data_IF_479116558868
#
_entry.id   IF_479116558868
#
_cell.length_a   1.000
_cell.length_b   1.000
_cell.length_c   1.000
_cell.angle_alpha   90.00
_cell.angle_beta   90.00
_cell.angle_gamma   90.00
#
_symmetry.space_group_name_H-M   'P 1'
#
loop_
_entity.id
_entity.type
_entity.pdbx_description
1 polymer ?
#
# COMPACT_ATOMS: atom_id res chain seq x y z
N UNK A 1 -10.54 7.54 -13.47
CA UNK A 1 -10.73 7.01 -12.62
C UNK A 1 -9.93 5.01 -12.49
N UNK A 2 -9.42 4.76 -13.54
CA UNK A 2 -8.89 4.00 -13.61
C UNK A 2 -7.56 3.71 -13.26
N UNK A 3 -6.66 4.85 -13.09
CA UNK A 3 -5.65 4.69 -12.62
C UNK A 3 -5.10 4.99 -10.90
N UNK A 4 -6.38 5.03 -10.39
CA UNK A 4 -6.48 5.60 -9.04
C UNK A 4 -6.66 3.78 -8.18
N UNK A 5 -7.35 3.25 -9.39
CA UNK A 5 -8.02 1.66 -8.66
C UNK A 5 -6.57 0.58 -8.55
N UNK A 6 -5.52 0.86 -9.34
CA UNK A 6 -4.50 0.13 -9.50
C UNK A 6 -3.77 0.31 -8.32
N UNK A 7 -3.31 2.05 -7.89
CA UNK A 7 -2.89 2.16 -6.76
C UNK A 7 -3.11 1.83 -5.79
N UNK A 8 -4.76 2.08 -5.61
CA UNK A 8 -5.61 1.25 -4.20
C UNK A 8 -5.07 -0.67 -3.97
N UNK A 9 -5.27 -0.66 -5.29
CA UNK A 9 -5.40 -2.23 -5.28
C UNK A 9 -4.04 -2.81 -5.10
N UNK A 10 -3.02 -1.88 -5.62
CA UNK A 10 -1.63 -2.52 -4.91
C UNK A 10 -0.91 -2.05 -3.78
N UNK A 11 -2.33 -0.98 -3.06
CA UNK A 11 -1.99 -0.73 -2.33
C UNK A 11 -2.41 -1.94 -0.84
N UNK A 12 -3.81 -2.15 -1.55
CA UNK A 12 -4.21 -3.25 -0.63
C UNK A 12 -3.77 -4.84 -0.76
N UNK A 13 -3.08 -5.18 -1.78
CA UNK A 13 -2.75 -6.23 -1.95
C UNK A 13 -1.21 -6.14 -0.83
N UNK A 14 -0.61 -4.72 -0.95
CA UNK A 14 0.35 -4.89 -0.25
C UNK A 14 0.24 -4.82 1.55
N UNK A 15 -0.64 -4.45 1.55
CA UNK A 15 -1.50 -4.32 3.02
C UNK A 15 -1.81 -5.68 3.16
N UNK A 16 -2.32 -6.38 2.51
CA UNK A 16 -2.63 -8.16 2.43
C UNK A 16 -1.49 -8.62 2.90
N UNK A 17 -0.31 -8.52 2.05
CA UNK A 17 0.64 -9.11 1.54
C UNK A 17 1.76 -9.06 3.03
N UNK A 18 1.29 -7.69 4.01
CA UNK A 18 2.14 -7.58 5.19
C UNK A 18 0.75 -8.28 6.42
N UNK A 19 -0.07 -8.25 5.86
CA UNK A 19 -1.02 -9.03 6.94
C UNK A 19 -1.10 -10.38 7.25
N UNK A 20 -1.23 -11.18 5.66
CA UNK A 20 -1.01 -12.74 6.10
C UNK A 20 0.21 -13.07 6.61
N UNK A 21 1.25 -12.62 6.92
CA UNK A 21 2.14 -13.08 7.21
C UNK A 21 2.00 -13.14 8.54
N UNK A 22 1.42 -12.41 9.46
CA UNK A 22 1.00 -11.76 10.61
C UNK A 22 -0.02 -12.71 11.03
N UNK A 23 -0.96 -12.86 10.30
CA UNK A 23 -1.59 -13.96 10.79
C UNK A 23 -1.56 -15.63 10.80
N UNK A 24 -0.24 -15.95 10.48
CA UNK A 24 -0.20 -17.10 10.50
C UNK A 24 0.95 -17.11 11.46
N UNK A 25 1.80 -16.82 12.85
CA UNK A 25 2.04 -16.72 13.77
C UNK A 25 2.00 -17.75 14.42
N UNK A 26 2.31 -19.28 14.22
CA UNK A 26 2.37 -20.46 15.19
C UNK A 26 2.36 -21.70 14.51
N UNK A 27 3.05 -21.67 13.26
CA UNK A 27 3.63 -22.94 12.84
C UNK A 27 5.01 -22.89 12.26
N UNK A 28 5.78 -22.39 13.56
CA UNK A 28 7.30 -22.81 13.27
C UNK A 28 6.74 -24.73 13.69
N UNK A 29 6.77 -25.48 12.60
CA UNK A 29 6.92 -27.14 12.94
C UNK A 29 8.10 -26.94 13.25
N UNK A 30 8.99 -26.87 14.41
CA UNK A 30 10.32 -27.26 13.80
C UNK A 30 10.15 -29.14 14.04
N UNK A 31 10.19 -29.29 12.75
CA UNK A 31 11.19 -30.17 12.12
C UNK A 31 12.27 -30.39 12.56
N UNK A 32 12.80 -30.87 13.66
CA UNK A 32 14.18 -30.84 14.37
C UNK A 32 15.17 -31.87 13.46
N UNK A 33 15.74 -30.45 12.77
CA UNK A 33 16.77 -30.73 11.83
C UNK A 33 16.75 -30.17 10.39
N UNK A 34 15.57 -29.52 9.84
CA UNK A 34 15.69 -28.73 8.89
C UNK A 34 16.14 -27.30 8.64
N UNK A 35 15.64 -26.43 9.75
CA UNK A 35 16.10 -25.16 10.33
C UNK A 35 16.96 -24.96 11.54
N UNK A 36 18.61 -24.60 11.04
CA UNK A 36 19.42 -24.37 12.15
C UNK A 36 19.50 -22.67 12.02
N UNK A 37 19.03 -22.39 13.27
CA UNK A 37 19.83 -21.13 13.67
C UNK A 37 20.86 -20.70 14.45
N UNK A 38 21.36 -19.98 13.60
CA UNK A 38 22.73 -19.33 14.32
C UNK A 38 22.05 -17.98 15.17
N UNK A 39 22.65 -17.82 16.51
CA UNK A 39 21.79 -17.24 17.70
C UNK A 39 23.27 -16.08 17.49
N UNK A 40 24.22 -16.26 17.00
CA UNK A 40 25.40 -15.19 16.76
C UNK A 40 25.40 -14.10 15.53
N UNK A 41 24.80 -14.98 14.57
CA UNK A 41 24.39 -13.92 13.39
C UNK A 41 22.76 -13.70 13.06
N UNK A 42 22.08 -14.31 13.99
CA UNK A 42 20.99 -13.42 14.02
C UNK A 42 19.96 -14.70 12.51
N UNK A 43 20.31 -15.58 12.63
CA UNK A 43 20.05 -16.20 11.03
C UNK A 43 19.57 -17.45 11.44
N UNK A 44 18.82 -18.04 9.78
CA UNK A 44 18.12 -19.04 9.73
C UNK A 44 18.25 -19.60 8.80
N UNK A 45 18.73 -21.10 8.76
CA UNK A 45 19.46 -22.23 7.29
C UNK A 45 18.42 -23.24 7.45
N UNK A 46 18.09 -23.26 6.37
CA UNK A 46 17.20 -24.35 6.03
C UNK A 46 17.45 -25.69 4.86
N UNK A 47 18.25 -26.58 6.08
CA UNK A 47 18.44 -27.80 5.62
C UNK A 47 17.97 -29.08 5.45
N UNK A 48 17.49 -30.09 4.32
CA UNK A 48 17.19 -31.09 4.67
C UNK A 48 18.01 -31.96 4.40
N UNK A 49 17.60 -33.60 4.77
CA UNK A 49 18.86 -34.42 5.01
C UNK A 49 18.47 -34.49 3.47
N UNK A 50 17.39 -34.62 2.77
CA UNK A 50 17.86 -35.14 1.47
C UNK A 50 17.65 -33.84 0.05
N UNK A 51 17.72 -32.68 1.19
CA UNK A 51 18.13 -31.60 0.37
C UNK A 51 17.34 -30.84 -0.72
N UNK A 52 15.68 -31.50 -0.38
CA UNK A 52 14.49 -31.24 -0.73
C UNK A 52 13.11 -30.91 0.32
N UNK A 53 12.69 -30.04 -0.48
CA UNK A 53 11.41 -29.77 0.88
C UNK A 53 10.24 -29.58 -0.20
N UNK A 54 8.98 -30.62 0.07
CA UNK A 54 8.40 -31.09 -0.61
C UNK A 54 6.81 -30.67 -0.24
N UNK A 55 6.77 -30.25 0.66
CA UNK A 55 5.46 -29.40 1.65
C UNK A 55 4.81 -28.06 0.90
N UNK A 56 3.90 -27.40 1.11
CA UNK A 56 3.86 -26.51 0.69
C UNK A 56 3.99 -25.81 2.44
N UNK A 57 5.12 -24.97 2.40
CA UNK A 57 5.81 -23.75 3.43
C UNK A 57 5.25 -22.84 3.74
N UNK A 58 5.21 -22.03 4.42
CA UNK A 58 5.59 -20.90 5.05
C UNK A 58 6.34 -20.40 6.32
N UNK A 59 7.86 -19.46 5.65
CA UNK A 59 8.79 -19.87 6.69
C UNK A 59 8.82 -18.20 7.19
N UNK A 60 9.11 -17.77 8.11
CA UNK A 60 8.83 -16.48 9.23
C UNK A 60 10.16 -16.47 10.02
N UNK A 61 11.05 -15.71 9.63
CA UNK A 61 12.26 -14.61 10.55
C UNK A 61 12.39 -13.58 10.98
N UNK A 62 12.85 -13.77 11.95
CA UNK A 62 13.48 -12.19 12.91
C UNK A 62 14.96 -11.69 12.11
N UNK A 63 15.43 -12.92 11.94
CA UNK A 63 16.68 -12.40 11.09
C UNK A 63 16.84 -13.09 9.56
N UNK A 64 18.00 -13.18 9.14
CA UNK A 64 18.47 -13.96 7.65
C UNK A 64 18.23 -15.05 8.02
N UNK A 65 17.55 -15.15 6.57
CA UNK A 65 17.11 -16.78 6.44
C UNK A 65 17.99 -17.07 4.65
N UNK A 66 19.16 -17.98 5.37
CA UNK A 66 19.57 -19.04 4.21
C UNK A 66 18.91 -20.26 3.77
N UNK A 67 18.62 -20.49 2.39
CA UNK A 67 17.79 -21.95 1.94
C UNK A 67 18.76 -22.31 1.42
N UNK A 68 18.93 -23.89 1.66
CA UNK A 68 20.06 -24.45 1.38
C UNK A 68 19.96 -25.55 0.52
N UNK A 69 18.59 -25.92 0.87
CA UNK A 69 17.94 -26.87 0.35
C UNK A 69 16.82 -26.71 -0.47
N UNK A 70 16.96 -27.68 -1.71
CA UNK A 70 15.72 -27.37 -2.90
C UNK A 70 14.63 -27.07 -2.55
N UNK A 71 13.81 -26.91 -3.28
CA UNK A 71 12.46 -25.94 -2.89
C UNK A 71 11.55 -26.56 -3.79
N UNK A 72 11.05 -27.53 -3.70
CA UNK A 72 10.20 -28.52 -4.57
C UNK A 72 8.54 -28.15 -4.68
N UNK A 73 7.60 -27.47 -3.55
CA UNK A 73 6.71 -26.64 -4.00
C UNK A 73 6.33 -25.25 -3.41
N UNK A 74 5.44 -24.53 -3.94
CA UNK A 74 4.55 -23.31 -3.50
C UNK A 74 4.90 -23.12 -2.43
N UNK A 75 5.22 -21.51 -1.76
CA UNK A 75 5.69 -21.71 -0.57
C UNK A 75 6.08 -20.35 -0.27
N UNK A 76 5.74 -19.37 0.66
CA UNK A 76 5.94 -18.00 1.27
C UNK A 76 7.10 -17.71 2.16
N UNK A 77 8.18 -17.00 1.92
CA UNK A 77 9.22 -16.74 3.03
C UNK A 77 9.63 -15.53 3.37
N UNK A 78 9.45 -15.08 4.65
CA UNK A 78 9.55 -13.91 5.37
C UNK A 78 10.62 -13.62 6.42
N UNK A 79 11.08 -12.79 6.16
CA UNK A 79 12.93 -11.90 6.52
C UNK A 79 12.44 -10.60 6.99
N UNK A 80 12.60 -10.45 8.35
CA UNK A 80 13.31 -9.23 9.04
C UNK A 80 14.09 -8.53 8.47
N UNK A 81 15.26 -8.75 7.76
CA UNK A 81 16.87 -9.15 7.53
C UNK A 81 16.81 -9.73 5.68
N UNK A 82 17.38 -10.45 6.02
CA UNK A 82 18.57 -10.66 4.35
C UNK A 82 17.54 -12.27 3.94
N UNK A 83 17.56 -12.67 2.89
CA UNK A 83 16.78 -13.36 1.94
C UNK A 83 18.16 -14.23 1.09
N UNK A 84 18.89 -15.42 1.70
CA UNK A 84 19.54 -16.03 0.68
C UNK A 84 18.97 -17.29 0.13
N UNK A 85 18.73 -17.32 -1.58
CA UNK A 85 18.68 -18.41 -1.87
C UNK A 85 18.85 -18.99 -2.86
N UNK A 86 20.35 -19.57 -2.16
CA UNK A 86 21.44 -20.81 -2.22
C UNK A 86 21.30 -22.38 -3.51
N UNK A 87 20.08 -22.45 -3.10
CA UNK A 87 19.16 -23.80 -3.24
C UNK A 87 18.23 -23.51 -5.01
N UNK A 88 18.04 -24.51 -5.71
CA UNK A 88 17.21 -25.01 -6.59
C UNK A 88 15.55 -24.30 -6.43
N UNK A 89 15.15 -23.64 -6.67
CA UNK A 89 13.38 -23.32 -6.37
C UNK A 89 12.52 -23.92 -7.80
N UNK A 90 12.12 -25.08 -7.60
CA UNK A 90 11.37 -25.96 -8.26
C UNK A 90 9.99 -25.22 -8.77
N UNK A 91 9.39 -24.26 -7.79
CA UNK A 91 7.85 -23.93 -8.23
C UNK A 91 7.91 -22.61 -7.94
N UNK A 92 6.67 -21.76 -8.09
CA UNK A 92 6.16 -20.32 -7.99
C UNK A 92 6.57 -20.25 -6.61
N UNK A 93 7.39 -19.20 -6.06
CA UNK A 93 6.91 -18.29 -4.32
C UNK A 93 7.04 -17.10 -4.36
N UNK A 94 6.68 -17.04 -3.11
CA UNK A 94 6.65 -15.57 -2.72
C UNK A 94 7.74 -15.45 -1.75
N UNK A 95 8.26 -14.40 -1.88
CA UNK A 95 9.26 -13.59 -1.16
C UNK A 95 9.71 -12.45 -0.61
N UNK A 96 9.66 -11.87 0.86
CA UNK A 96 9.68 -11.13 1.64
C UNK A 96 10.94 -10.74 2.30
N UNK A 97 11.89 -9.74 2.09
CA UNK A 97 12.63 -9.46 3.12
C UNK A 97 12.70 -7.61 3.80
N UNK A 98 13.10 -7.40 4.83
CA UNK A 98 13.33 -6.21 4.76
C UNK A 98 14.18 -5.67 4.62
N UNK A 99 15.70 -6.18 4.26
CA UNK A 99 16.52 -5.81 3.44
C UNK A 99 16.65 -6.38 2.13
N UNK A 100 17.71 -7.47 1.92
CA UNK A 100 17.96 -7.54 0.80
C UNK A 100 17.51 -8.93 0.27
N UNK A 101 17.41 -9.29 -0.82
CA UNK A 101 17.06 -10.69 -1.04
C UNK A 101 17.80 -10.93 -2.48
N UNK A 102 18.90 -11.76 -2.37
CA UNK A 102 19.93 -12.98 -3.10
C UNK A 102 19.24 -13.86 -3.96
N UNK A 103 18.88 -13.70 -5.06
CA UNK A 103 18.84 -15.26 -5.78
C UNK A 103 20.05 -16.24 -6.45
N UNK A 104 20.86 -16.62 -5.96
CA UNK A 104 22.33 -17.44 -6.18
C UNK A 104 22.07 -18.43 -6.96
N UNK A 105 20.95 -19.01 -7.09
CA UNK A 105 20.77 -20.66 -7.62
C UNK A 105 19.46 -20.43 -8.50
N UNK A 106 19.22 -21.41 -9.69
CA UNK A 106 17.97 -21.61 -10.38
C UNK A 106 16.81 -21.23 -9.40
N UNK A 107 15.86 -20.36 -10.13
CA UNK A 107 14.42 -20.41 -9.36
C UNK A 107 13.58 -20.41 -10.78
N UNK A 108 12.12 -20.89 -10.06
CA UNK A 108 10.63 -20.41 -10.98
C UNK A 108 10.16 -19.34 -11.02
N UNK A 109 8.88 -18.87 -11.83
CA UNK A 109 8.42 -17.75 -11.64
C UNK A 109 8.10 -17.27 -10.02
N UNK A 110 8.50 -15.76 -9.65
CA UNK A 110 8.50 -15.75 -8.13
C UNK A 110 8.02 -14.41 -8.22
N UNK A 111 7.66 -14.01 -6.64
CA UNK A 111 7.08 -12.06 -6.74
C UNK A 111 8.37 -12.01 -5.18
N UNK A 112 8.68 -11.18 -5.43
CA UNK A 112 10.08 -10.99 -4.65
C UNK A 112 9.63 -9.56 -4.55
N UNK A 113 9.51 -9.36 -2.65
CA UNK A 113 9.66 -7.71 -2.68
C UNK A 113 10.49 -7.63 -1.08
N UNK A 114 11.42 -6.46 -1.75
CA UNK A 114 12.75 -5.99 -0.53
C UNK A 114 12.36 -4.53 -0.10
N UNK A 115 12.27 -4.08 1.09
CA UNK A 115 12.61 -2.93 1.58
C UNK A 115 13.95 -2.23 1.10
N UNK A 116 14.90 -3.12 0.81
CA UNK A 116 16.01 -2.59 -0.22
C UNK A 116 16.61 -2.50 -1.05
N UNK A 117 17.45 -4.44 -1.67
CA UNK A 117 17.65 -4.43 -3.02
C UNK A 117 16.96 -5.87 -3.36
N UNK A 118 17.06 -6.40 -4.47
CA UNK A 118 16.76 -7.45 -5.02
C UNK A 118 18.21 -7.48 -5.74
N UNK A 119 18.99 -8.81 -5.59
CA UNK A 119 20.24 -8.98 -6.63
C UNK A 119 19.03 -10.64 -7.36
N UNK A 120 19.51 -10.43 -8.88
CA UNK A 120 19.32 -11.97 -9.29
C UNK A 120 20.60 -12.17 -9.80
N UNK A 121 21.41 -13.45 -9.83
CA UNK A 121 22.55 -13.95 -10.23
C UNK A 121 22.51 -15.14 -10.76
N UNK A 122 21.44 -15.32 -11.00
CA UNK A 122 20.63 -16.94 -11.66
C UNK A 122 20.38 -17.21 -12.49
N UNK A 123 19.68 -18.07 -13.03
CA UNK A 123 18.76 -18.77 -14.42
C UNK A 123 17.35 -18.80 -13.44
N UNK A 124 16.37 -17.88 -14.17
CA UNK A 124 15.18 -18.00 -13.67
C UNK A 124 14.34 -18.57 -15.02
N UNK A 125 13.42 -19.61 -14.68
CA UNK A 125 12.41 -20.20 -15.91
C UNK A 125 11.34 -19.97 -15.41
N UNK A 126 10.85 -18.60 -15.99
CA UNK A 126 9.43 -17.66 -16.25
C UNK A 126 9.62 -16.69 -15.82
N UNK A 127 7.97 -16.42 -15.26
CA UNK A 127 8.22 -14.69 -14.93
C UNK A 127 8.54 -14.20 -13.53
N UNK A 128 8.82 -13.08 -13.12
CA UNK A 128 9.60 -12.78 -11.97
C UNK A 128 8.58 -10.73 -11.99
N UNK A 129 8.17 -11.15 -10.84
CA UNK A 129 7.49 -9.78 -10.10
C UNK A 129 8.71 -9.77 -8.74
N UNK A 130 9.52 -8.11 -9.36
CA UNK A 130 10.65 -7.81 -8.27
C UNK A 130 9.71 -6.20 -7.95
N UNK A 131 10.12 -6.16 -6.96
CA UNK A 131 9.62 -4.82 -6.11
C UNK A 131 10.28 -4.58 -4.58
N UNK A 132 10.87 -3.58 -5.22
CA UNK A 132 12.28 -3.26 -4.61
C UNK A 132 12.26 -1.74 -3.84
N UNK A 133 12.65 -1.02 -2.59
CA UNK A 133 12.65 0.01 -2.45
C UNK A 133 13.69 1.29 -2.79
N UNK A 134 14.94 0.24 -2.97
CA UNK A 134 16.51 0.82 -3.63
C UNK A 134 16.55 0.69 -4.38
N UNK A 135 16.95 -0.55 -5.03
CA UNK A 135 17.50 -0.91 -5.87
C UNK A 135 17.35 -2.55 -6.55
N UNK A 136 16.93 -3.14 -7.80
CA UNK A 136 17.05 -4.64 -7.99
C UNK A 136 18.29 -4.60 -9.70
N UNK A 137 18.82 -5.33 -9.04
CA UNK A 137 20.69 -5.43 -10.26
C UNK A 137 19.91 -7.37 -10.46
N UNK A 138 19.31 -7.35 -11.54
CA UNK A 138 19.90 -8.45 -12.70
C UNK A 138 20.84 -8.30 -12.87
N UNK A 139 22.05 -9.48 -12.72
CA UNK A 139 23.46 -9.30 -12.63
C UNK A 139 23.82 -10.14 -14.04
N UNK A 140 24.94 -10.03 -14.66
CA UNK A 140 25.68 -10.29 -16.20
C UNK A 140 25.14 -12.11 -15.79
N UNK A 141 25.27 -13.07 -15.04
CA UNK A 141 25.34 -14.49 -14.63
C UNK A 141 23.45 -14.62 -14.87
N UNK A 142 22.69 -13.91 -14.72
CA UNK A 142 21.50 -14.40 -14.83
C UNK A 142 21.21 -13.92 -15.80
N UNK A 143 19.94 -14.98 -16.11
CA UNK A 143 19.33 -15.38 -17.39
C UNK A 143 17.61 -15.59 -17.02
N UNK A 144 16.78 -14.93 -17.86
CA UNK A 144 15.30 -14.93 -17.41
C UNK A 144 14.35 -15.33 -18.64
N UNK A 145 14.16 -16.40 -18.53
CA UNK A 145 13.16 -17.18 -19.99
C UNK A 145 12.08 -16.46 -19.88
N UNK A 146 10.90 -15.24 -19.22
CA UNK A 146 9.94 -15.26 -18.56
C UNK A 146 10.07 -13.42 -18.98
N UNK A 147 8.78 -12.89 -18.82
CA UNK A 147 8.77 -11.02 -18.49
C UNK A 147 9.00 -10.88 -17.14
N UNK A 148 9.53 -9.96 -17.04
CA UNK A 148 10.11 -8.90 -15.86
C UNK A 148 9.16 -7.68 -15.75
N UNK A 149 8.28 -7.75 -14.53
CA UNK A 149 7.50 -6.95 -14.06
C UNK A 149 8.64 -5.75 -12.99
N UNK A 150 8.58 -4.37 -12.49
CA UNK A 150 9.30 -4.28 -11.62
C UNK A 150 8.78 -2.81 -11.60
N UNK A 151 9.13 -2.62 -9.94
CA UNK A 151 8.85 -1.12 -9.57
C UNK A 151 10.07 -1.24 -8.81
N UNK A 152 10.72 -0.11 -8.62
CA UNK A 152 12.12 0.19 -8.00
C UNK A 152 12.61 1.98 -8.33
N UNK A 153 13.36 2.27 -6.96
CA UNK A 153 14.12 3.29 -7.56
C UNK A 153 15.18 3.31 -8.88
N UNK A 154 15.96 2.59 -8.68
CA UNK A 154 16.85 2.08 -9.90
C UNK A 154 17.08 0.50 -10.07
N UNK A 155 16.93 0.32 -11.56
CA UNK A 155 16.79 -1.28 -12.05
C UNK A 155 18.45 -1.03 -12.89
N UNK A 156 19.23 -1.82 -12.64
CA UNK A 156 20.55 -2.93 -13.32
C UNK A 156 20.06 -3.89 -14.20
N UNK A 157 19.75 -3.96 -15.37
CA UNK A 157 19.52 -5.20 -16.25
C UNK A 157 20.58 -5.22 -16.95
N UNK A 158 21.69 -6.14 -16.31
CA UNK A 158 23.18 -6.14 -16.84
C UNK A 158 22.82 -7.67 -17.76
N UNK A 159 21.97 -8.99 -17.14
CA UNK A 159 21.86 -10.25 -17.55
C UNK A 159 20.58 -10.39 -18.77
N UNK A 160 20.45 -11.30 -19.19
CA UNK A 160 20.02 -11.85 -20.89
C UNK A 160 18.24 -11.98 -19.91
N UNK A 161 17.46 -11.04 -20.75
CA UNK A 161 16.33 -11.51 -20.51
C UNK A 161 15.50 -12.06 -22.09
N UNK A 162 14.33 -13.00 -21.88
CA UNK A 162 14.02 -13.53 -22.70
C UNK A 162 12.48 -12.89 -23.38
N UNK A 163 11.93 -12.55 -22.36
CA UNK A 163 10.42 -11.93 -22.26
C UNK A 163 10.47 -10.48 -22.24
N UNK A 164 9.38 -9.69 -21.67
CA UNK A 164 9.13 -8.39 -21.78
C UNK A 164 10.02 -8.36 -20.35
N UNK A 165 9.94 -6.55 -20.70
CA UNK A 165 10.89 -5.96 -19.52
C UNK A 165 9.37 -4.78 -19.52
N UNK A 166 8.87 -4.84 -17.99
CA UNK A 166 7.61 -3.47 -17.85
C UNK A 166 7.76 -2.95 -16.14
N UNK A 167 8.11 -1.97 -16.36
CA UNK A 167 7.96 -1.11 -14.75
C UNK A 167 8.07 0.34 -14.75
N UNK A 168 8.69 0.32 -13.76
CA UNK A 168 8.85 2.42 -13.63
C UNK A 168 10.03 2.04 -12.15
N UNK A 169 10.97 3.09 -12.86
CA UNK A 169 11.75 2.93 -12.10
C UNK A 169 12.59 4.76 -12.44
N UNK A 170 13.23 5.50 -11.24
CA UNK A 170 13.92 6.49 -11.47
C UNK A 170 14.86 6.46 -12.45
N UNK A 171 15.41 4.98 -12.07
CA UNK A 171 16.80 5.08 -13.29
C UNK A 171 16.29 3.60 -13.84
N UNK A 172 16.85 3.83 -15.49
CA UNK A 172 16.98 2.19 -15.73
C UNK A 172 18.13 2.16 -16.54
N UNK A 173 18.93 1.20 -15.92
CA UNK A 173 20.72 0.46 -16.87
C UNK A 173 20.25 -0.48 -17.39
N UNK A 174 20.23 -0.60 -18.84
CA UNK A 174 20.62 -2.07 -19.62
C UNK A 174 21.89 -1.81 -20.25
N UNK A 175 22.47 -3.29 -19.68
CA UNK A 175 23.30 -3.79 -20.40
C UNK A 175 23.75 -5.05 -21.06
N UNK A 176 22.38 -5.94 -20.47
CA UNK A 176 21.96 -6.92 -20.74
C UNK A 176 21.37 -7.12 -22.17
N UNK A 177 20.95 -8.26 -23.17
CA UNK A 177 20.02 -9.00 -23.88
C UNK A 177 18.54 -8.70 -23.22
N UNK A 178 17.69 -8.15 -24.23
CA UNK A 178 15.72 -7.76 -23.76
C UNK A 178 15.26 -8.39 -25.24
N UNK A 179 14.99 -9.50 -25.19
CA UNK A 179 14.44 -10.14 -26.94
C UNK A 179 13.60 -9.87 -27.00
N UNK A 180 12.27 -9.46 -26.24
CA UNK A 180 11.48 -8.60 -26.51
C UNK A 180 10.98 -6.94 -26.11
N UNK A 181 9.71 -6.58 -25.74
CA UNK A 181 10.00 -5.15 -25.64
C UNK A 181 10.29 -4.45 -24.06
N UNK A 182 10.77 -3.39 -24.14
CA UNK A 182 10.77 -2.83 -23.03
C UNK A 182 10.08 -1.63 -22.87
N UNK A 183 9.36 -2.03 -21.76
CA UNK A 183 8.32 -0.84 -21.47
C UNK A 183 8.27 0.03 -19.93
N UNK A 184 8.77 0.96 -19.95
CA UNK A 184 8.80 1.32 -18.64
C UNK A 184 8.74 2.92 -18.53
N UNK A 185 8.36 3.56 -17.50
CA UNK A 185 8.01 4.82 -17.04
C UNK A 185 9.44 5.18 -15.86
N UNK A 186 10.23 6.36 -16.32
CA UNK A 186 11.18 6.28 -15.80
C UNK A 186 11.96 8.13 -16.08
N UNK A 187 12.55 8.63 -15.60
CA UNK A 187 13.35 9.56 -15.56
C UNK A 187 14.33 9.45 -15.89
N UNK A 188 15.16 8.66 -16.56
CA UNK A 188 16.39 8.53 -17.10
C UNK A 188 16.73 6.98 -17.68
N UNK A 189 17.10 6.87 -18.64
CA UNK A 189 17.43 5.44 -19.41
C UNK A 189 18.65 5.42 -20.08
N UNK A 190 19.57 4.77 -19.83
CA UNK A 190 20.98 4.44 -20.18
C UNK A 190 20.83 2.80 -21.00
N UNK A 191 20.88 2.89 -22.23
CA UNK A 191 21.27 1.19 -23.00
C UNK A 191 22.20 1.63 -23.87
N UNK A 192 23.51 0.27 -23.35
CA UNK A 192 24.84 0.60 -23.89
C UNK A 192 25.14 0.22 -25.13
N UNK A 193 24.43 -0.47 -25.52
CA UNK A 193 24.45 -0.68 -27.05
C UNK A 193 23.18 -1.21 -27.89
N UNK A 194 22.82 -0.30 -29.37
CA UNK A 194 22.11 -1.19 -30.05
C UNK A 194 21.40 -2.56 -30.21
N UNK A 195 22.45 -3.48 -29.57
CA UNK A 195 21.97 -4.42 -30.13
C UNK A 195 21.63 -5.37 -29.30
N UNK A 196 21.01 -4.57 -27.74
CA UNK A 196 20.72 -5.27 -26.67
C UNK A 196 18.86 -5.41 -26.47
N UNK A 197 18.26 -4.50 -26.98
CA UNK A 197 16.60 -4.73 -27.44
C UNK A 197 16.31 -5.33 -28.51
N UNK A 198 15.97 -6.29 -28.53
CA UNK A 198 15.01 -6.77 -30.13
C UNK A 198 13.66 -6.64 -30.72
N UNK A 199 13.15 -6.50 -29.36
CA UNK A 199 11.28 -5.45 -29.42
C UNK A 199 11.29 -4.44 -29.90
N UNK A 200 10.43 -3.73 -29.38
CA UNK A 200 10.15 -2.23 -29.31
C UNK A 200 10.62 -1.70 -27.79
N UNK A 201 10.84 -0.21 -27.86
CA UNK A 201 11.21 0.43 -26.66
C UNK A 201 10.22 1.31 -26.65
N UNK A 202 9.17 1.47 -25.31
CA UNK A 202 8.18 2.65 -25.27
C UNK A 202 8.52 2.84 -23.67
N UNK A 203 8.79 4.26 -23.48
CA UNK A 203 9.22 5.06 -22.40
C UNK A 203 8.48 5.89 -22.24
N UNK A 204 8.04 6.03 -20.72
CA UNK A 204 7.10 7.69 -20.90
C UNK A 204 8.00 8.16 -18.98
N UNK A 205 8.08 9.44 -19.88
CA UNK A 205 9.24 10.02 -18.49
C UNK A 205 8.60 11.53 -18.33
N UNK A 206 9.10 11.93 -17.31
CA UNK A 206 8.79 13.44 -17.45
C UNK A 206 10.09 14.22 -17.73
N UNK A 207 11.23 14.05 -17.89
CA UNK A 207 12.26 14.74 -18.83
C UNK A 207 12.66 13.68 -20.19
N UNK A 208 13.44 15.12 -21.04
CA UNK A 208 13.42 14.81 -21.77
C UNK A 208 15.06 14.02 -21.52
N UNK A 209 14.67 12.28 -22.71
CA UNK A 209 15.29 11.46 -22.52
C UNK A 209 16.30 11.89 -24.03
N UNK A 210 17.41 12.05 -23.61
CA UNK A 210 18.91 12.12 -24.66
C UNK A 210 19.17 10.57 -25.43
N UNK A 211 19.77 10.74 -27.10
CA UNK A 211 20.38 9.67 -27.28
C UNK A 211 19.11 8.28 -27.44
N UNK A 212 18.65 8.18 -26.95
CA UNK A 212 17.56 6.49 -26.93
C UNK A 212 17.38 6.30 -28.67
N UNK A 213 16.46 7.91 -29.50
CA UNK A 213 16.12 7.66 -30.65
C UNK A 213 17.51 7.46 -31.50
N UNK A 214 18.80 7.60 -31.89
CA UNK A 214 19.59 8.01 -32.28
C UNK A 214 20.56 6.40 -32.41
N UNK A 215 20.35 6.03 -31.14
CA UNK A 215 20.22 4.56 -31.19
C UNK A 215 19.09 3.48 -31.94
N UNK A 216 18.09 3.89 -31.35
CA UNK A 216 16.74 3.24 -31.68
C UNK A 216 15.50 4.17 -31.98
N UNK A 217 15.78 4.62 -33.27
CA UNK A 217 14.73 5.64 -33.96
C UNK A 217 12.97 5.36 -34.30
N UNK A 218 13.16 3.74 -33.86
CA UNK A 218 11.44 3.72 -33.82
C UNK A 218 10.99 3.59 -32.09
N UNK A 219 11.47 3.95 -31.25
CA UNK A 219 11.49 3.99 -29.65
C UNK A 219 10.15 5.24 -29.48
N UNK A 220 9.56 4.90 -28.99
CA UNK A 220 8.29 5.36 -28.44
C UNK A 220 8.61 6.18 -27.00
N UNK A 221 8.74 7.68 -27.71
CA UNK A 221 9.38 7.99 -25.92
C UNK A 221 8.47 9.19 -26.07
N UNK A 222 7.46 9.14 -24.56
CA UNK A 222 6.10 9.88 -24.35
C UNK A 222 6.89 10.58 -23.03
N UNK A 223 7.25 11.90 -23.67
CA UNK A 223 7.17 13.11 -22.84
C UNK A 223 5.51 13.06 -21.65
N UNK A 224 5.42 12.49 -20.94
CA UNK A 224 4.61 12.92 -19.81
C UNK A 224 4.70 14.58 -19.32
N UNK A 225 3.70 15.51 -19.99
CA UNK A 225 3.56 16.38 -19.39
C UNK A 225 3.49 16.58 -18.05
N UNK A 226 4.23 16.98 -16.88
CA UNK A 226 4.14 17.20 -15.47
C UNK A 226 2.54 17.96 -15.43
N UNK A 227 1.63 17.20 -15.53
CA UNK A 227 0.35 18.26 -15.42
C UNK A 227 -0.05 19.05 -14.43
N UNK A 228 0.89 19.98 -13.81
CA UNK A 228 0.70 20.60 -12.52
C UNK A 228 -0.90 20.65 -12.64
N UNK A 229 -1.19 20.18 -11.63
CA UNK A 229 -2.66 20.10 -11.96
C UNK A 229 -3.41 21.43 -11.79
N UNK A 230 -3.94 21.78 -12.52
CA UNK A 230 -4.49 23.21 -12.93
C UNK A 230 -5.57 23.53 -11.53
N UNK A 231 -5.19 24.96 -11.12
CA UNK A 231 -6.41 25.36 -10.09
C UNK A 231 -7.80 25.07 -10.39
N UNK A 232 -8.09 25.10 -11.79
CA UNK A 232 -9.31 24.62 -12.12
C UNK A 232 -9.75 22.84 -11.65
N UNK A 233 -8.86 22.29 -12.42
CA UNK A 233 -8.92 20.81 -12.03
C UNK A 233 -9.58 20.80 -10.89
N UNK A 234 -8.45 21.36 -9.85
CA UNK A 234 -8.68 21.37 -8.03
C UNK A 234 -10.11 21.80 -8.00
N UNK A 235 -10.30 22.41 -8.54
CA UNK A 235 -11.55 22.98 -8.22
C UNK A 235 -12.64 22.42 -9.05
N UNK A 236 -13.12 21.80 -10.20
CA UNK A 236 -13.62 20.84 -10.74
C UNK A 236 -13.84 19.78 -9.61
N UNK A 237 -12.46 18.69 -9.49
CA UNK A 237 -12.53 18.04 -8.21
C UNK A 237 -13.12 18.33 -6.96
N UNK A 238 -13.69 19.53 -6.45
CA UNK A 238 -13.46 19.65 -5.04
C UNK A 238 -15.42 19.63 -5.62
N UNK A 239 -15.67 20.35 -6.45
CA UNK A 239 -17.36 20.69 -6.99
C UNK A 239 -17.85 19.12 -6.89
N UNK A 240 -17.04 18.33 -7.95
CA UNK A 240 -17.61 16.93 -7.73
C UNK A 240 -17.63 16.07 -6.45
N UNK A 241 -16.85 16.43 -5.35
CA UNK A 241 -16.67 15.66 -4.12
C UNK A 241 -18.02 16.63 -3.32
N UNK A 242 -18.01 18.01 -3.38
CA UNK A 242 -18.88 18.34 -2.63
C UNK A 242 -20.55 18.10 -3.27
N UNK A 243 -20.60 17.84 -4.47
CA UNK A 243 -21.87 16.96 -4.96
C UNK A 243 -22.34 15.72 -4.59
N UNK A 244 -21.16 14.77 -4.50
CA UNK A 244 -21.48 13.70 -4.17
C UNK A 244 -21.65 13.01 -2.80
N UNK A 245 -20.47 14.24 -1.51
CA UNK A 245 -21.09 14.29 -0.34
C UNK A 245 -22.62 14.95 0.13
N UNK A 246 -23.11 15.77 -1.03
CA UNK A 246 -24.49 16.32 -1.02
C UNK A 246 -25.56 15.28 -0.98
N UNK A 247 -25.49 14.84 -2.21
CA UNK A 247 -25.81 13.53 -2.77
C UNK A 247 -26.23 12.19 -1.44
N UNK A 248 -25.08 11.82 -0.96
CA UNK A 248 -25.13 11.16 -0.03
C UNK A 248 -25.79 10.98 0.99
N UNK A 249 -25.76 12.56 1.73
CA UNK A 249 -25.84 13.45 3.02
C UNK A 249 -27.55 12.72 2.31
N UNK A 250 -28.37 13.39 1.27
CA UNK A 250 -29.53 13.48 0.77
C UNK A 250 -30.24 12.57 0.92
N UNK A 251 -29.69 11.45 0.36
CA UNK A 251 -30.40 10.20 0.34
C UNK A 251 -30.54 9.59 1.86
N UNK A 252 -29.64 9.85 3.00
CA UNK A 252 -29.35 9.22 3.95
C UNK A 252 -30.49 9.88 4.58
N UNK A 253 -30.73 11.23 4.61
CA UNK A 253 -31.75 12.07 5.13
C UNK A 253 -33.40 11.51 4.58
N UNK A 254 -33.56 11.05 3.44
CA UNK A 254 -34.22 11.07 2.69
C UNK A 254 -34.86 9.06 3.81
N UNK A 255 -33.66 8.40 3.10
CA UNK A 255 -34.11 6.92 3.58
C UNK A 255 -34.32 7.11 5.22
N UNK A 256 -33.61 7.80 5.94
CA UNK A 256 -33.62 7.81 7.30
C UNK A 256 -35.09 8.79 7.82
N UNK A 257 -35.90 9.36 6.90
CA UNK A 257 -37.15 10.08 7.28
C UNK A 257 -36.80 10.91 7.96
N UNK A 258 -35.37 11.73 7.94
CA UNK A 258 -35.19 12.90 8.59
C UNK A 258 -34.51 12.52 10.02
N UNK A 259 -34.60 11.54 10.53
CA UNK A 259 -34.52 10.86 11.97
C UNK A 259 -32.47 10.79 12.47
N UNK A 260 -31.98 10.28 10.98
CA UNK A 260 -30.55 9.93 11.35
C UNK A 260 -29.65 11.04 12.03
N UNK A 261 -30.16 12.19 11.26
CA UNK A 261 -28.74 13.16 11.76
C UNK A 261 -29.73 14.45 12.36
N UNK A 262 -30.61 14.11 12.75
CA UNK A 262 -31.45 15.14 14.08
C UNK A 262 -30.62 14.24 15.25
N UNK A 263 -31.46 12.51 15.34
CA UNK A 263 -30.83 11.84 16.46
C UNK A 263 -29.28 12.01 16.69
N UNK A 264 -28.39 11.56 15.80
CA UNK A 264 -27.18 12.39 15.74
C UNK A 264 -26.79 13.86 16.49
N UNK A 265 -26.97 14.82 15.79
CA UNK A 265 -26.92 16.01 16.67
C UNK A 265 -27.12 15.97 18.06
N UNK A 266 -28.45 15.64 18.48
CA UNK A 266 -29.12 15.12 19.83
C UNK A 266 -28.06 14.20 20.37
N UNK A 267 -27.39 14.00 20.59
CA UNK A 267 -26.60 13.00 21.10
C UNK A 267 -25.39 13.78 21.23
N UNK A 268 -24.72 14.50 20.34
CA UNK A 268 -23.68 15.33 20.26
C UNK A 268 -23.73 16.11 20.95
N UNK A 269 -25.06 17.23 21.02
CA UNK A 269 -25.70 18.22 21.98
C UNK A 269 -25.73 17.91 23.62
N UNK A 270 -25.79 16.41 23.35
CA UNK A 270 -26.29 15.75 25.09
C UNK A 270 -24.96 15.50 25.65
N UNK A 271 -23.79 15.14 25.09
CA UNK A 271 -22.81 15.07 25.30
C UNK A 271 -21.25 15.95 24.97
N UNK A 272 -21.65 16.66 25.06
CA UNK A 272 -20.63 17.37 24.12
C UNK A 272 -19.40 17.70 24.36
N UNK A 273 -19.43 17.66 26.23
CA UNK A 273 -18.16 17.50 26.71
C UNK A 273 -17.54 15.99 26.33
N UNK A 274 -18.27 14.88 26.41
CA UNK A 274 -17.67 13.92 26.12
C UNK A 274 -17.14 13.63 25.14
N UNK A 275 -17.55 13.94 24.03
CA UNK A 275 -17.80 14.28 22.34
C UNK A 275 -16.05 14.87 21.94
N UNK A 276 -15.93 16.16 22.61
CA UNK A 276 -14.30 16.45 22.88
C UNK A 276 -13.44 15.76 23.47
N UNK A 277 -13.52 15.32 24.52
CA UNK A 277 -13.19 14.72 25.28
C UNK A 277 -12.56 12.90 24.50
N UNK A 278 -13.56 12.72 23.45
CA UNK A 278 -13.29 11.11 22.92
C UNK A 278 -12.07 11.60 21.73
N UNK A 279 -12.69 12.90 21.64
CA UNK A 279 -11.89 13.28 20.18
C UNK A 279 -10.48 14.28 20.34
N UNK A 280 -10.25 14.33 21.50
CA UNK A 280 -8.49 14.46 22.35
C UNK A 280 -7.89 13.25 22.28
N UNK A 281 -8.69 12.30 23.06
CA UNK A 281 -8.69 10.83 23.12
C UNK A 281 -7.67 10.11 22.25
N UNK A 282 -8.30 10.45 20.97
CA UNK A 282 -8.29 9.73 20.03
C UNK A 282 -6.93 10.06 19.21
N UNK A 283 -6.53 11.45 19.62
CA UNK A 283 -5.26 11.78 18.90
C UNK A 283 -4.02 11.06 19.73
N UNK A 284 -4.20 10.86 21.37
CA UNK A 284 -3.36 10.30 21.84
C UNK A 284 -3.52 8.64 22.14
N UNK A 285 -4.53 8.22 21.98
CA UNK A 285 -4.74 6.74 21.79
C UNK A 285 -4.11 6.17 20.39
N UNK A 286 -3.51 6.43 19.05
CA UNK A 286 -2.97 6.63 18.09
C UNK A 286 -1.38 5.91 18.23
N UNK A 287 -0.76 7.08 18.51
CA UNK A 287 0.80 6.51 19.38
C UNK A 287 0.76 5.61 20.53
N UNK A 288 -0.38 5.42 21.04
CA UNK A 288 -0.16 4.33 22.39
C UNK A 288 -0.64 2.84 21.82
N UNK A 289 -1.77 2.79 20.89
CA UNK A 289 -1.47 1.46 20.34
C UNK A 289 -0.09 1.65 19.31
N UNK A 290 0.31 1.63 18.62
CA UNK A 290 1.77 2.00 17.96
C UNK A 290 2.49 1.56 19.37
N UNK A 291 2.57 1.98 20.19
CA UNK A 291 3.61 1.52 21.01
C UNK A 291 3.49 0.33 21.91
N UNK A 292 2.04 -0.07 22.07
CA UNK A 292 1.61 -1.22 22.58
C UNK A 292 2.18 -2.34 21.55
N UNK A 293 1.96 -2.33 19.97
CA UNK A 293 2.52 -2.58 19.30
C UNK A 293 3.44 -3.58 19.37
N UNK A 294 4.32 -2.02 19.08
CA UNK A 294 6.13 -2.20 19.29
C UNK A 294 6.75 -3.16 20.37
N UNK A 295 5.93 -3.04 21.40
CA UNK A 295 6.40 -3.52 22.73
C UNK A 295 5.92 -5.00 22.54
N UNK A 296 4.81 -5.28 22.20
CA UNK A 296 3.70 -6.69 21.53
C UNK A 296 5.17 -7.45 20.48
N UNK A 297 5.48 -6.76 19.95
CA UNK A 297 6.11 -7.48 18.77
C UNK A 297 7.96 -7.38 19.39
N UNK A 298 8.46 -7.00 19.96
CA UNK A 298 9.38 -6.99 21.13
C UNK A 298 9.77 -8.17 22.15
N UNK A 299 8.25 -8.78 22.75
CA UNK A 299 8.26 -9.99 23.53
C UNK A 299 7.52 -11.00 22.31
N UNK A 300 7.51 -10.80 20.83
CA UNK A 300 7.30 -12.21 20.26
C UNK A 300 5.74 -12.49 20.43
N UNK A 301 4.96 -11.46 20.60
CA UNK A 301 3.41 -11.51 20.41
C UNK A 301 3.18 -11.15 19.40
N UNK A 302 3.50 -11.18 18.32
CA UNK A 302 2.99 -10.86 16.71
C UNK A 302 1.28 -11.02 16.28
N UNK A 303 1.26 -12.09 17.18
CA UNK A 303 -0.52 -12.98 16.66
C UNK A 303 -1.29 -11.98 16.94
N UNK A 304 -0.66 -11.04 18.10
CA UNK A 304 -1.88 -10.48 18.49
C UNK A 304 -1.63 -8.94 18.64
N UNK A 305 -0.18 -8.65 18.00
CA UNK A 305 0.31 -7.00 17.70
C UNK A 305 -0.42 -6.40 16.57
N UNK A 306 -0.42 -7.29 15.69
CA UNK A 306 -0.47 -7.58 14.08
C UNK A 306 -2.04 -6.88 13.81
N UNK A 307 -3.03 -7.76 14.12
CA UNK A 307 -4.53 -8.02 13.89
C UNK A 307 -5.15 -6.29 14.61
N UNK A 308 -4.38 -6.06 15.73
CA UNK A 308 -4.55 -5.05 16.59
C UNK A 308 -3.94 -3.72 15.33
N UNK A 309 -2.96 -3.56 14.98
CA UNK A 309 -2.56 -2.35 14.10
C UNK A 309 -3.15 -2.37 12.70
N UNK A 310 -3.55 -3.92 12.14
CA UNK A 310 -4.44 -3.75 10.95
C UNK A 310 -6.05 -3.20 11.12
N UNK A 311 -6.81 -3.76 12.68
CA UNK A 311 -7.79 -3.13 12.38
C UNK A 311 -8.07 -1.81 12.83
N UNK A 312 -7.34 -0.98 13.51
CA UNK A 312 -6.48 0.08 14.16
C UNK A 312 -6.42 0.64 12.57
N UNK A 313 -5.22 0.71 11.82
CA UNK A 313 -5.11 1.18 10.65
C UNK A 313 -6.69 1.35 9.52
N UNK A 314 -7.63 0.13 9.94
CA UNK A 314 -8.48 0.65 8.51
C UNK A 314 -9.62 1.17 9.45
N UNK A 315 -9.77 1.26 10.49
CA UNK A 315 -10.49 1.97 11.12
C UNK A 315 -9.97 3.45 11.00
N UNK A 316 -8.98 4.01 10.86
CA UNK A 316 -8.45 5.28 10.66
C UNK A 316 -8.45 5.44 9.10
N UNK A 317 -8.65 4.28 8.01
CA UNK A 317 -8.67 4.79 7.04
C UNK A 317 -10.15 5.20 6.68
N UNK A 318 -11.25 4.51 6.98
CA UNK A 318 -12.91 4.29 7.16
C UNK A 318 -12.86 5.80 8.03
N UNK A 319 -11.93 6.14 9.15
CA UNK A 319 -12.55 7.65 9.74
C UNK A 319 -12.29 8.80 9.01
N UNK A 320 -10.53 9.01 8.35
CA UNK A 320 -10.38 9.56 7.36
C UNK A 320 -11.34 9.90 6.28
N UNK A 321 -11.69 8.90 5.39
CA UNK A 321 -12.51 9.21 3.99
C UNK A 321 -14.14 9.84 4.83
N UNK A 322 -14.29 9.53 6.12
CA UNK A 322 -15.87 10.13 6.38
C UNK A 322 -15.56 11.00 6.93
N UNK A 323 -14.78 11.70 7.35
CA UNK A 323 -14.58 12.81 8.33
C UNK A 323 -15.07 14.08 8.07
N UNK A 324 -14.64 14.21 6.75
CA UNK A 324 -15.30 15.46 5.68
C UNK A 324 -16.76 15.15 5.30
N UNK A 325 -17.14 14.05 5.52
CA UNK A 325 -18.79 13.90 5.86
C UNK A 325 -19.65 14.12 6.99
N UNK A 326 -19.17 13.72 7.95
CA UNK A 326 -19.52 13.23 9.31
C UNK A 326 -19.38 14.60 10.14
N UNK A 327 -18.16 15.30 9.64
CA UNK A 327 -18.47 16.73 10.15
C UNK A 327 -19.16 17.68 9.45
N UNK A 328 -19.37 17.44 8.56
CA UNK A 328 -20.46 18.46 7.21
C UNK A 328 -21.61 18.58 7.50
N UNK A 329 -22.17 17.09 7.44
CA UNK A 329 -23.48 16.33 8.24
C UNK A 329 -24.08 17.15 9.00
N UNK A 330 -23.12 17.01 10.71
CA UNK A 330 -23.61 17.58 11.68
C UNK A 330 -23.43 18.82 11.62
N UNK A 331 -22.87 19.74 11.04
CA UNK A 331 -22.87 21.18 10.80
C UNK A 331 -24.04 21.42 10.25
N UNK A 332 -24.37 20.99 8.91
CA UNK A 332 -25.58 21.55 8.54
C UNK A 332 -26.94 21.24 9.50
N UNK A 333 -26.92 19.86 9.95
CA UNK A 333 -28.25 19.76 10.71
C UNK A 333 -28.31 20.44 11.89
N UNK A 334 -26.66 21.04 12.40
CA UNK A 334 -27.30 21.98 14.01
C UNK A 334 -27.68 23.59 13.05
N UNK A 335 -26.91 24.17 11.51
CA UNK A 335 -27.33 25.09 10.86
C UNK A 335 -29.16 24.86 11.13
N UNK A 336 -29.00 24.11 10.33
CA UNK A 336 -30.48 23.71 9.55
C UNK A 336 -31.79 23.96 10.62
N UNK A 337 -31.37 23.09 11.66
CA UNK A 337 -32.30 23.02 13.11
C UNK A 337 -32.75 24.73 13.68
N UNK A 338 -31.33 25.18 14.02
CA UNK A 338 -31.41 26.61 14.73
C UNK A 338 -31.44 28.13 13.63
N UNK A 339 -32.15 27.65 12.22
CA UNK A 339 -32.03 29.00 11.42
C UNK A 339 -33.34 28.59 10.43
N UNK A 340 -33.58 27.13 10.13
CA UNK A 340 -34.14 26.30 9.17
C UNK A 340 -35.27 25.38 9.56
N UNK A 341 -35.40 25.63 10.93
CA UNK A 341 -36.55 24.43 11.95
C UNK A 341 -37.77 24.60 11.00
N UNK A 342 -38.41 25.52 10.41
CA UNK A 342 -40.09 25.55 9.82
C UNK A 342 -39.66 25.86 8.20
N UNK A 343 -38.46 25.94 7.81
CA UNK A 343 -38.61 25.58 6.31
C UNK A 343 -38.49 24.51 5.61
N UNK A 344 -39.13 24.32 4.57
CA UNK A 344 -38.69 23.28 3.58
C UNK A 344 -37.39 22.65 3.04
N UNK A 345 -37.26 21.07 3.18
CA UNK A 345 -36.20 20.32 2.83
C UNK A 345 -35.37 20.48 2.11
N UNK A 346 -35.66 21.61 0.82
CA UNK A 346 -34.90 21.53 0.29
C UNK A 346 -33.66 22.82 0.57
N UNK A 347 -34.09 23.43 1.79
CA UNK A 347 -32.93 24.22 2.42
C UNK A 347 -32.00 23.08 3.06
N UNK A 348 -32.37 22.31 3.40
CA UNK A 348 -31.48 21.13 4.06
C UNK A 348 -29.99 20.45 3.10
N UNK A 349 -30.45 20.77 1.75
CA UNK A 349 -29.98 20.37 0.81
C UNK A 349 -29.33 21.36 0.34
N UNK A 350 -29.72 22.17 0.21
CA UNK A 350 -28.79 23.32 -0.28
C UNK A 350 -27.78 23.97 1.04
N UNK A 351 -27.59 24.08 2.04
CA UNK A 351 -27.08 24.45 2.97
C UNK A 351 -25.48 22.91 3.02
N UNK A 352 -26.35 21.84 3.17
CA UNK A 352 -25.40 20.51 2.78
C UNK A 352 -24.01 21.04 1.82
N UNK A 353 -24.24 21.39 0.83
CA UNK A 353 -23.81 21.29 -0.26
C UNK A 353 -22.50 22.97 -0.11
N UNK A 354 -23.24 23.86 0.11
CA UNK A 354 -22.37 25.05 0.43
C UNK A 354 -21.52 24.90 1.62
N UNK A 355 -21.87 23.92 3.23
CA UNK A 355 -21.01 23.30 4.15
C UNK A 355 -19.78 22.36 3.65
N UNK A 356 -20.30 21.65 2.81
CA UNK A 356 -19.01 20.67 1.75
C UNK A 356 -17.95 21.70 1.37
N UNK A 357 -18.90 22.68 0.34
CA UNK A 357 -18.06 23.30 -0.38
C UNK A 357 -17.20 24.40 0.51
N UNK A 358 -17.11 24.63 1.68
CA UNK A 358 -16.89 25.60 2.96
C UNK A 358 -15.79 24.41 3.39
N UNK A 359 -15.89 23.50 3.33
CA UNK A 359 -14.98 22.31 4.28
C UNK A 359 -14.01 22.22 3.49
N UNK A 360 -14.16 22.08 1.72
CA UNK A 360 -13.19 21.57 0.95
C UNK A 360 -12.35 23.27 0.69
N UNK A 361 -12.75 23.86 0.37
CA UNK A 361 -12.52 25.45 -0.11
C UNK A 361 -10.94 25.38 1.18
N UNK A 362 -11.83 25.22 2.77
CA UNK A 362 -10.77 25.24 3.59
C UNK A 362 -9.73 24.14 3.43
N UNK A 363 -9.87 23.22 2.99
CA UNK A 363 -8.52 22.70 2.96
C UNK A 363 -7.45 22.64 1.86
N UNK A 364 -7.58 23.66 0.61
CA UNK A 364 -7.01 24.19 -0.47
C UNK A 364 -6.28 24.87 0.22
N UNK A 365 -6.05 25.60 1.09
CA UNK A 365 -5.42 26.57 1.87
C UNK A 365 -4.00 26.18 2.29
N UNK A 366 -3.41 26.37 1.33
CA UNK A 366 -1.93 25.98 1.63
C UNK A 366 -1.41 25.81 3.44
N UNK A 367 -1.56 26.87 3.91
CA UNK A 367 -1.42 27.15 5.55
C UNK A 367 -2.38 25.62 6.07
N UNK A 368 -3.18 25.79 5.71
CA UNK A 368 -4.56 24.76 6.58
C UNK A 368 -4.55 23.51 6.05
N UNK A 369 -3.98 23.15 4.48
CA UNK A 369 -4.25 22.06 4.25
C UNK A 369 -3.31 20.92 4.91
N UNK A 370 -1.91 20.96 5.61
CA UNK A 370 -1.70 20.01 6.52
C UNK A 370 -2.42 19.85 7.59
N UNK A 371 -3.03 20.41 8.26
CA UNK A 371 -3.48 20.84 9.82
C UNK A 371 -5.01 19.86 9.95
N UNK A 372 -5.87 20.47 8.74
CA UNK A 372 -7.06 20.36 8.47
C UNK A 372 -7.60 18.81 8.68
N UNK A 373 -6.94 17.89 8.11
CA UNK A 373 -6.78 16.46 7.72
C UNK A 373 -7.16 16.03 9.35
N UNK A 374 -6.28 15.93 9.72
CA UNK A 374 -6.27 15.56 11.18
C UNK A 374 -7.16 16.22 12.26
N UNK A 375 -7.57 17.30 11.98
CA UNK A 375 -8.23 17.88 12.89
C UNK A 375 -9.48 17.06 12.77
N UNK A 376 -10.07 17.59 11.27
CA UNK A 376 -11.42 16.45 10.59
C UNK A 376 -11.41 14.84 11.18
N UNK A 377 -10.29 14.30 11.44
CA UNK A 377 -10.38 12.90 11.40
C UNK A 377 -10.72 12.78 12.84
N UNK A 378 -9.90 13.99 13.68
CA UNK A 378 -9.84 14.13 15.01
C UNK A 378 -11.78 14.12 15.50
N UNK A 379 -12.24 15.07 15.12
CA UNK A 379 -13.52 15.49 15.67
C UNK A 379 -14.52 14.39 15.12
N UNK A 380 -13.75 13.97 14.04
CA UNK A 380 -15.32 12.83 13.25
C UNK A 380 -15.02 11.60 13.47
N UNK A 381 -14.13 10.58 14.46
CA UNK A 381 -13.91 9.43 15.59
C UNK A 381 -14.46 10.18 16.75
N UNK A 382 -14.26 11.66 17.41
CA UNK A 382 -15.12 11.95 18.57
C UNK A 382 -16.96 11.74 18.31
N UNK A 383 -17.53 12.23 17.66
CA UNK A 383 -18.97 12.05 16.93
C UNK A 383 -19.40 10.48 16.84
N UNK A 384 -18.64 9.91 16.09
CA UNK A 384 -18.65 8.56 15.46
C UNK A 384 -18.62 7.61 16.80
N UNK A 385 -17.87 8.04 17.62
CA UNK A 385 -17.67 6.90 19.22
C UNK A 385 -18.85 7.74 19.84
N UNK A 386 -19.33 8.37 20.26
CA UNK A 386 -20.03 9.26 21.15
C UNK A 386 -21.42 8.72 20.76
N UNK A 387 -21.51 8.84 18.84
CA UNK A 387 -22.80 8.06 18.65
C UNK A 387 -23.27 6.22 18.87
N UNK A 388 -21.66 5.86 19.00
CA UNK A 388 -21.83 4.64 19.16
C UNK A 388 -22.54 4.21 20.51
N UNK A 389 -21.36 4.35 21.87
CA UNK A 389 -21.63 4.51 23.21
C UNK A 389 -22.87 4.57 23.59
N UNK A 390 -23.46 6.37 23.01
CA UNK A 390 -24.87 6.49 23.46
C UNK A 390 -26.04 5.10 22.93
N UNK A 391 -25.62 4.43 21.88
CA UNK A 391 -26.41 3.25 21.20
C UNK A 391 -26.11 1.91 21.87
N UNK A 392 -24.94 1.71 22.73
CA UNK A 392 -24.51 0.49 23.04
C UNK A 392 -25.33 0.85 24.70
N UNK A 393 -24.96 2.23 25.18
CA UNK A 393 -25.70 2.48 26.56
C UNK A 393 -27.40 2.21 26.63
N UNK A 394 -28.41 2.42 25.66
CA UNK A 394 -29.85 2.42 25.43
C UNK A 394 -29.91 0.88 25.11
N UNK A 395 -29.07 0.22 24.41
CA UNK A 395 -29.17 -1.53 24.00
C UNK A 395 -28.74 -2.18 25.20
N UNK A 396 -28.58 -1.64 26.81
CA UNK A 396 -28.31 -2.26 27.83
C UNK A 396 -29.27 -2.13 28.98
N UNK A 397 -29.83 -0.79 28.47
CA UNK A 397 -31.05 -0.22 29.69
C UNK A 397 -32.50 -1.04 28.87
N UNK A 398 -32.77 -1.50 27.57
CA UNK A 398 -33.87 -2.30 27.32
C UNK A 398 -33.34 -4.41 27.12
#
# INVERSE_FOLDING_TARGET
MKKNIKIIYVAFVMLISLCIPLMFNGVCASDEGIVDYDATNDSYTLNDEDNKIYMPFLRIASGSVNINSEINNMGAIFSSSTIDLNSKINKSNFIFASDTIRVNNDAKNSIMFSNSNIIVDSKISGDLILLASSEITITENASIDGDVLFLAPVININGNVSGNIIGCAGIVNVKGKIEKDLRVMTDSVSIDSKELISGKIYIESYSEIQGIKDMYPDAVIKIAEKKSESVIDKLIYGIITCLTFTLIYILIYICSKKKFFANQLEKIKKNTTKTVLISIISLIIAPVIVILAIVLISIRLYFIAVPILVIYAAMLIIAAMLSVFVIGSTITSYICEKYFKEKNDIWNYGMSFIVFLVLYGLSIVPFLSGYLPILYLMISMGIITTCAITKLEKAKEE
#
